data_IF_806882843061
#
_entry.id   IF_806882843061
#
_cell.length_a   1.000
_cell.length_b   1.000
_cell.length_c   1.000
_cell.angle_alpha   90.00
_cell.angle_beta   90.00
_cell.angle_gamma   90.00
#
_symmetry.space_group_name_H-M   'P 1'
#
loop_
_entity.id
_entity.type
_entity.pdbx_description
1 polymer ?
#
# COMPACT_ATOMS: atom_id res chain seq x y z
N UNK A 1 49.71 -20.98 9.50
CA UNK A 1 47.84 -20.82 9.38
C UNK A 1 47.44 -21.82 8.06
N UNK A 2 46.76 -22.61 8.39
CA UNK A 2 46.08 -23.10 6.89
C UNK A 2 45.20 -22.61 6.28
N UNK A 3 44.66 -21.64 5.24
CA UNK A 3 44.04 -21.25 4.58
C UNK A 3 42.53 -21.82 4.43
N UNK A 4 41.44 -20.68 4.78
CA UNK A 4 40.04 -20.92 4.81
C UNK A 4 39.46 -20.86 3.72
N UNK A 5 37.85 -21.16 3.39
CA UNK A 5 37.34 -20.70 2.71
C UNK A 5 37.33 -19.20 3.01
N UNK A 6 36.61 -18.00 2.00
CA UNK A 6 36.73 -16.68 1.96
C UNK A 6 34.66 -17.00 1.86
N UNK A 7 34.40 -17.06 1.11
CA UNK A 7 33.20 -16.74 0.97
C UNK A 7 31.84 -17.92 0.55
N UNK A 8 31.22 -18.04 0.85
CA UNK A 8 30.01 -19.28 -0.21
C UNK A 8 27.97 -18.88 -0.03
N UNK A 9 27.80 -19.50 -0.93
CA UNK A 9 25.80 -19.05 -1.01
C UNK A 9 25.33 -20.39 -0.92
N UNK A 10 25.88 -21.46 -0.71
CA UNK A 10 25.83 -23.19 -1.04
C UNK A 10 24.48 -23.38 -0.21
N UNK A 11 23.91 -23.11 1.04
CA UNK A 11 22.52 -23.66 2.07
C UNK A 11 21.93 -21.89 1.50
N UNK A 12 21.86 -20.78 1.06
CA UNK A 12 21.42 -19.98 1.39
C UNK A 12 20.24 -19.89 0.87
N UNK A 13 20.01 -20.66 -0.88
CA UNK A 13 18.76 -21.10 -1.08
C UNK A 13 17.66 -22.30 -0.73
N UNK A 14 17.89 -23.25 -0.32
CA UNK A 14 17.86 -23.94 0.35
C UNK A 14 17.21 -23.61 1.76
N UNK A 15 17.95 -22.76 2.77
CA UNK A 15 16.80 -22.33 3.65
C UNK A 15 15.96 -21.18 3.04
N UNK A 16 15.98 -20.22 2.29
CA UNK A 16 15.36 -19.54 1.75
C UNK A 16 14.28 -20.29 1.59
N UNK A 17 14.34 -20.91 0.86
CA UNK A 17 13.25 -21.74 0.24
C UNK A 17 12.76 -22.65 1.25
N UNK A 18 12.85 -23.18 2.51
CA UNK A 18 12.41 -23.73 3.49
C UNK A 18 10.93 -23.42 4.16
N UNK A 19 10.84 -22.44 4.43
CA UNK A 19 9.70 -21.22 4.54
C UNK A 19 9.03 -20.70 3.86
N UNK A 20 9.70 -20.79 2.57
CA UNK A 20 9.36 -19.92 0.67
C UNK A 20 8.85 -18.91 0.94
N UNK A 21 9.63 -18.47 -0.39
CA UNK A 21 9.91 -17.09 -0.74
C UNK A 21 8.51 -16.15 -0.89
N UNK A 22 7.87 -15.85 0.19
CA UNK A 22 6.57 -15.30 0.30
C UNK A 22 6.62 -13.89 -0.79
N UNK A 23 5.40 -13.87 -1.68
CA UNK A 23 5.64 -12.08 -2.23
C UNK A 23 4.70 -11.29 -1.25
N UNK A 24 4.71 -9.91 -1.04
CA UNK A 24 4.14 -9.03 -0.60
C UNK A 24 2.63 -9.40 -0.75
N UNK A 25 1.73 -9.07 0.48
CA UNK A 25 0.36 -8.62 0.36
C UNK A 25 0.14 -7.74 -0.62
N UNK A 26 -1.05 -8.30 -1.32
CA UNK A 26 -2.06 -7.48 -1.71
C UNK A 26 -2.89 -6.38 -1.22
N UNK A 27 -3.00 -5.53 -0.86
CA UNK A 27 -4.25 -4.55 -0.26
C UNK A 27 -5.09 -3.93 -1.16
N UNK A 28 -6.65 -3.91 -1.14
CA UNK A 28 -7.40 -3.05 -2.06
C UNK A 28 -7.42 -1.78 -1.93
N UNK A 29 -6.85 -1.41 -0.88
CA UNK A 29 -6.72 -0.01 -0.98
C UNK A 29 -4.80 0.53 -0.10
N UNK A 30 -4.39 0.54 -0.98
CA UNK A 30 -3.28 1.05 -0.74
C UNK A 30 -2.65 2.50 -0.13
N UNK A 31 -1.56 2.55 0.83
CA UNK A 31 -1.77 3.75 1.41
C UNK A 31 -1.22 5.21 0.68
N UNK A 32 -1.69 6.29 0.93
CA UNK A 32 -1.58 7.56 0.00
C UNK A 32 0.05 8.21 0.29
N UNK A 33 0.91 7.74 0.70
CA UNK A 33 2.18 7.84 1.64
C UNK A 33 2.96 8.19 0.15
N UNK A 34 3.88 9.46 0.11
CA UNK A 34 4.49 9.95 -1.30
C UNK A 34 3.47 10.82 -2.38
N UNK A 35 2.42 10.93 -1.85
CA UNK A 35 1.60 11.37 -3.45
C UNK A 35 1.97 12.90 -3.12
N UNK A 36 1.74 13.75 -3.85
CA UNK A 36 1.53 15.08 -4.19
C UNK A 36 1.28 15.89 -2.85
N UNK A 37 1.87 16.86 -1.96
CA UNK A 37 1.23 17.32 -0.69
C UNK A 37 -0.16 18.53 -0.68
N UNK A 38 0.20 19.18 -2.23
CA UNK A 38 -0.83 19.71 -3.01
C UNK A 38 -2.05 19.26 -3.33
N UNK A 39 -2.33 18.29 -3.98
CA UNK A 39 -3.58 17.05 -4.31
C UNK A 39 -3.81 16.69 -3.12
N UNK A 40 -2.98 16.02 -1.81
CA UNK A 40 -3.36 15.41 -1.04
C UNK A 40 -4.09 16.68 0.34
N UNK A 41 -3.56 17.60 0.35
CA UNK A 41 -4.86 19.04 0.38
C UNK A 41 -5.64 19.28 -0.12
N UNK A 42 -6.05 19.04 -1.65
CA UNK A 42 -7.24 19.38 -2.16
C UNK A 42 -8.29 18.09 -1.31
N UNK A 43 -7.96 16.76 -1.40
CA UNK A 43 -8.65 15.56 -1.89
C UNK A 43 -9.00 15.48 -0.50
N UNK A 44 -8.22 16.24 0.77
CA UNK A 44 -8.56 15.94 1.95
C UNK A 44 -9.55 17.32 2.71
N UNK A 45 -10.23 18.35 1.90
CA UNK A 45 -10.63 19.54 1.76
C UNK A 45 -12.06 19.14 1.22
N UNK A 46 -11.90 18.39 0.15
CA UNK A 46 -13.32 17.71 -0.51
C UNK A 46 -13.83 16.34 -0.02
N UNK A 47 -13.42 15.35 1.06
CA UNK A 47 -13.60 14.80 1.31
C UNK A 47 -14.30 15.43 3.11
N UNK A 48 -13.58 16.26 3.33
CA UNK A 48 -14.21 16.63 4.63
C UNK A 48 -15.67 17.87 4.51
N UNK A 49 -15.51 18.33 3.47
CA UNK A 49 -17.10 18.79 3.45
C UNK A 49 -18.32 18.09 2.52
N UNK A 50 -17.94 17.08 2.18
CA UNK A 50 -18.91 16.10 1.21
C UNK A 50 -20.20 15.86 2.17
N UNK A 51 -20.26 16.42 3.40
CA UNK A 51 -21.51 16.05 4.15
C UNK A 51 -22.75 17.04 4.42
N UNK A 52 -21.82 18.42 3.44
CA UNK A 52 -23.00 19.66 3.43
C UNK A 52 -23.83 19.55 2.01
N UNK A 53 -23.05 18.80 0.94
CA UNK A 53 -24.38 18.50 -0.59
C UNK A 53 -24.98 16.74 -0.15
N UNK A 54 -25.33 16.83 1.21
CA UNK A 54 -25.87 14.96 1.48
C UNK A 54 -26.77 14.96 1.21
N UNK A 55 -27.65 16.24 1.52
CA UNK A 55 -29.65 16.42 1.40
C UNK A 55 -29.89 16.28 -0.16
N UNK A 56 -28.60 17.34 -0.70
CA UNK A 56 -28.68 17.53 -2.38
C UNK A 56 -28.63 16.41 -2.75
N UNK A 57 -27.85 15.38 -2.70
CA UNK A 57 -27.21 14.30 -3.24
C UNK A 57 -28.75 13.64 -3.08
N UNK A 58 -29.30 12.63 -1.55
CA UNK A 58 -30.33 12.21 -1.53
C UNK A 58 -31.45 12.77 -2.12
N UNK A 59 -31.73 13.64 -2.44
CA UNK A 59 -33.07 14.14 -2.88
C UNK A 59 -33.09 13.74 -4.21
N UNK A 60 -31.83 14.01 -4.93
CA UNK A 60 -31.42 13.49 -6.76
C UNK A 60 -31.36 12.19 -6.74
N UNK A 61 -30.98 11.55 -5.54
CA UNK A 61 -30.76 10.10 -5.71
C UNK A 61 -32.57 9.37 -5.43
N UNK A 62 -33.41 10.15 -5.15
CA UNK A 62 -34.85 9.38 -5.25
C UNK A 62 -35.57 9.60 -6.30
N UNK A 63 -35.25 10.87 -6.64
CA UNK A 63 -36.10 11.47 -7.81
C UNK A 63 -35.61 10.89 -9.10
N UNK A 64 -34.57 9.97 -9.19
CA UNK A 64 -34.09 8.88 -10.17
C UNK A 64 -34.93 7.83 -10.04
#
# INVERSE_FOLDING_TARGET
MAKSKNHTTHNQSRKAHRNGIKKPRSHRYESLKGVDPKFLRNMRFAKKHNKKGLKAARKAATEK
#
